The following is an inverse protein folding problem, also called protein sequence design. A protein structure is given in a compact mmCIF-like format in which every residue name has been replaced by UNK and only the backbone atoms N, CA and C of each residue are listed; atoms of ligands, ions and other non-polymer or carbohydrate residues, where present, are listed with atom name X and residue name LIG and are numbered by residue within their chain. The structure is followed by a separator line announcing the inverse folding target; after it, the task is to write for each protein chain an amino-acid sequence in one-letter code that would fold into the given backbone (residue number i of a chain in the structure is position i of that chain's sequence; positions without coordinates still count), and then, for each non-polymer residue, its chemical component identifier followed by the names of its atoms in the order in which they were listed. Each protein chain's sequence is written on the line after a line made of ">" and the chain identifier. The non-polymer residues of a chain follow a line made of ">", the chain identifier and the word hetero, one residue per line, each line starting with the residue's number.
data_IF_797086701276
#
_entry.id   IF_797086701276
#
_cell.length_a   1.000
_cell.length_b   1.000
_cell.length_c   1.000
_cell.angle_alpha   90.00
_cell.angle_beta   90.00
_cell.angle_gamma   90.00
#
_symmetry.space_group_name_H-M   'P 1'
#
loop_
_entity.id
_entity.type
_entity.pdbx_description
1 polymer ?
#
# COMPACT_ATOMS: atom_id res chain seq x y z
N UNK A 1 5.14 -40.99 -50.15
CA UNK A 1 7.05 -40.86 -51.01
C UNK A 1 7.66 -39.94 -49.58
N UNK A 2 8.70 -40.83 -49.56
CA UNK A 2 10.09 -40.33 -48.64
C UNK A 2 10.66 -39.17 -49.25
N UNK A 3 11.96 -38.30 -48.40
CA UNK A 3 12.81 -38.18 -48.79
C UNK A 3 13.59 -36.82 -48.29
N UNK A 4 14.70 -37.58 -47.39
CA UNK A 4 15.67 -36.44 -46.65
C UNK A 4 15.43 -35.13 -46.33
N UNK A 5 16.73 -35.16 -46.06
CA UNK A 5 17.40 -35.55 -44.49
C UNK A 5 18.71 -34.96 -44.91
N UNK A 6 19.38 -33.68 -44.60
CA UNK A 6 20.79 -33.98 -44.46
C UNK A 6 20.96 -32.78 -43.18
N UNK A 7 22.60 -33.34 -42.33
CA UNK A 7 22.78 -32.84 -41.27
C UNK A 7 24.33 -32.40 -41.92
N UNK A 8 25.43 -31.23 -41.44
CA UNK A 8 26.88 -31.44 -41.48
C UNK A 8 26.97 -29.87 -40.44
N UNK A 9 27.67 -30.82 -38.95
CA UNK A 9 28.87 -30.96 -38.98
C UNK A 9 29.71 -29.44 -38.98
N UNK A 10 30.18 -29.34 -37.46
CA UNK A 10 31.42 -28.41 -36.72
C UNK A 10 32.57 -28.10 -37.89
N UNK A 11 32.82 -27.14 -37.41
CA UNK A 11 34.61 -26.75 -37.52
C UNK A 11 35.00 -25.57 -36.57
N UNK A 12 35.43 -25.59 -35.52
CA UNK A 12 36.07 -24.59 -34.31
C UNK A 12 37.48 -24.06 -35.32
N UNK A 13 37.73 -22.76 -35.37
CA UNK A 13 38.70 -22.15 -35.45
C UNK A 13 38.82 -21.02 -34.44
N UNK A 14 40.04 -21.09 -33.79
CA UNK A 14 40.95 -19.99 -32.88
C UNK A 14 41.74 -18.90 -34.01
N UNK A 15 41.22 -17.23 -33.88
CA UNK A 15 42.27 -16.84 -34.07
C UNK A 15 42.15 -15.40 -33.06
N UNK A 16 43.16 -14.98 -32.39
CA UNK A 16 43.76 -14.09 -31.55
C UNK A 16 43.69 -13.08 -32.75
N UNK A 17 43.18 -11.81 -32.23
CA UNK A 17 44.13 -10.61 -33.17
C UNK A 17 43.46 -9.49 -31.77
N UNK A 18 44.34 -9.01 -31.36
CA UNK A 18 44.55 -7.68 -30.66
C UNK A 18 43.98 -6.29 -31.69
N UNK A 19 43.10 -5.41 -30.15
CA UNK A 19 43.36 -3.87 -30.47
C UNK A 19 42.51 -2.77 -31.43
N UNK A 20 41.78 -2.64 -31.11
CA UNK A 20 41.16 -1.09 -31.04
C UNK A 20 40.19 -0.75 -30.17
N UNK A 21 39.99 0.21 -29.74
CA UNK A 21 38.74 0.82 -29.02
C UNK A 21 37.61 1.44 -29.55
N UNK A 22 36.58 1.14 -28.56
CA UNK A 22 35.39 1.95 -28.62
C UNK A 22 34.76 1.63 -27.07
N UNK A 23 34.93 2.88 -26.67
CA UNK A 23 33.92 3.32 -25.47
C UNK A 23 32.93 3.09 -25.47
N UNK A 24 32.45 2.14 -25.28
CA UNK A 24 30.99 2.24 -25.02
C UNK A 24 30.62 2.65 -23.19
N UNK A 25 29.89 3.52 -23.24
CA UNK A 25 29.49 3.99 -21.52
C UNK A 25 29.08 2.94 -21.27
N UNK A 26 29.30 1.90 -20.69
CA UNK A 26 28.67 1.38 -19.83
C UNK A 26 28.02 2.30 -18.52
N UNK A 27 26.78 1.88 -18.46
CA UNK A 27 25.67 2.51 -18.23
C UNK A 27 26.32 2.22 -16.57
N UNK A 28 26.71 2.12 -15.39
CA UNK A 28 26.79 1.94 -13.72
C UNK A 28 25.28 0.81 -13.58
N UNK A 29 25.82 -0.22 -13.85
CA UNK A 29 24.43 -1.01 -12.97
C UNK A 29 24.63 -0.66 -11.75
N UNK A 30 23.16 0.31 -11.75
CA UNK A 30 22.79 0.30 -9.78
C UNK A 30 23.04 -0.67 -9.19
N UNK A 31 23.81 -0.95 -8.42
CA UNK A 31 24.05 -2.39 -7.20
C UNK A 31 22.36 -2.29 -6.78
N UNK A 32 22.12 -3.58 -7.24
CA UNK A 32 21.33 -3.94 -6.61
C UNK A 32 21.35 -4.05 -4.53
N UNK A 33 20.07 -3.12 -4.69
CA UNK A 33 20.04 -2.95 -3.25
C UNK A 33 19.49 -4.16 -2.56
N UNK A 34 20.40 -5.23 -1.58
CA UNK A 34 20.04 -6.27 -1.36
C UNK A 34 19.67 -5.51 0.17
N UNK A 35 18.10 -5.46 0.14
CA UNK A 35 17.20 -5.47 0.97
C UNK A 35 17.55 -6.13 2.36
N UNK A 36 17.93 -5.55 3.47
CA UNK A 36 18.48 -6.15 4.43
C UNK A 36 17.16 -6.99 4.98
N UNK A 37 17.99 -8.14 5.19
CA UNK A 37 17.57 -9.53 5.86
C UNK A 37 16.90 -8.73 7.21
N UNK A 38 15.33 -9.69 7.49
CA UNK A 38 14.61 -9.24 8.58
C UNK A 38 14.83 -10.66 9.57
N UNK A 39 15.55 -9.82 10.81
CA UNK A 39 15.30 -10.57 11.96
C UNK A 39 14.29 -10.51 12.59
N UNK A 40 13.69 -11.39 13.45
CA UNK A 40 12.48 -11.20 14.35
C UNK A 40 13.10 -12.28 15.75
N UNK A 41 13.35 -11.68 16.71
CA UNK A 41 13.52 -11.71 17.93
C UNK A 41 12.77 -12.18 18.97
N UNK A 42 12.47 -13.46 19.94
CA UNK A 42 11.79 -13.61 20.81
C UNK A 42 12.70 -13.67 22.08
N UNK A 43 12.42 -12.90 23.11
CA UNK A 43 13.05 -13.12 24.33
C UNK A 43 14.69 -13.01 24.40
N UNK A 44 15.43 -12.52 23.57
CA UNK A 44 16.58 -12.28 23.01
C UNK A 44 16.88 -11.01 23.12
N UNK A 45 18.18 -10.35 23.82
CA UNK A 45 18.74 -8.85 23.55
C UNK A 45 19.35 -9.19 21.76
N UNK A 46 18.52 -7.86 21.72
CA UNK A 46 19.05 -7.86 20.10
C UNK A 46 20.76 -7.55 19.90
N UNK A 47 21.24 -7.72 18.93
CA UNK A 47 22.70 -7.67 18.70
C UNK A 47 22.86 -6.02 18.13
N UNK A 48 24.08 -5.67 19.11
CA UNK A 48 24.46 -4.26 19.17
C UNK A 48 24.61 -3.71 18.00
N UNK A 49 24.84 -4.26 16.60
CA UNK A 49 24.90 -4.12 14.91
C UNK A 49 23.67 -3.90 14.54
N UNK A 50 22.31 -4.39 15.39
CA UNK A 50 20.96 -4.04 14.73
C UNK A 50 20.30 -3.10 15.66
N UNK A 51 21.13 -2.65 16.68
CA UNK A 51 20.81 -1.10 17.59
C UNK A 51 21.42 -0.11 16.89
N UNK A 52 20.08 1.20 17.10
CA UNK A 52 20.84 2.67 16.37
C UNK A 52 21.49 3.13 17.77
N UNK A 53 21.86 4.06 17.78
CA UNK A 53 22.74 4.98 18.86
C UNK A 53 21.49 4.89 20.26
N UNK A 54 20.56 4.82 20.61
CA UNK A 54 19.50 5.18 21.88
C UNK A 54 19.64 3.57 22.12
N UNK A 55 20.24 2.68 21.29
CA UNK A 55 19.12 1.34 21.86
C UNK A 55 18.04 0.51 21.37
N UNK A 56 17.68 1.41 20.68
CA UNK A 56 16.47 0.75 19.55
C UNK A 56 16.44 0.00 18.43
N UNK A 57 16.09 -1.29 18.26
CA UNK A 57 15.57 -1.51 16.88
C UNK A 57 15.88 -0.63 15.42
N UNK A 58 17.05 -0.52 14.42
CA UNK A 58 17.09 -0.14 13.20
C UNK A 58 15.73 0.01 12.32
N UNK A 59 15.21 -1.39 12.77
CA UNK A 59 14.44 -2.11 11.84
C UNK A 59 13.11 -1.52 12.29
N UNK A 60 12.28 -1.00 11.31
CA UNK A 60 11.25 -0.59 11.70
C UNK A 60 9.77 -1.55 10.30
N UNK A 61 9.14 -2.02 11.45
CA UNK A 61 7.91 -2.30 10.58
C UNK A 61 6.95 -1.88 9.97
N UNK A 62 6.37 -2.84 9.18
CA UNK A 62 4.80 -1.75 8.89
C UNK A 62 3.91 -2.05 9.75
N UNK A 63 2.73 -1.06 9.86
CA UNK A 63 1.83 -1.55 10.99
C UNK A 63 0.98 -2.47 10.07
N UNK A 64 0.23 -3.36 10.98
CA UNK A 64 -0.85 -4.25 10.29
C UNK A 64 -1.66 -3.48 9.64
N UNK A 65 -2.44 -2.54 9.80
CA UNK A 65 -3.59 -1.84 9.54
C UNK A 65 -3.64 -1.68 8.10
N UNK A 66 -4.66 -2.32 6.87
CA UNK A 66 -4.51 -2.11 5.60
C UNK A 66 -5.65 -0.86 5.20
N UNK A 67 -5.49 -0.72 3.92
CA UNK A 67 -6.01 0.75 3.51
C UNK A 67 -6.05 0.46 1.93
N UNK A 68 -7.22 -0.03 1.47
CA UNK A 68 -7.61 -0.02 -0.07
C UNK A 68 -8.23 1.06 -0.50
N UNK A 69 -9.04 1.99 -0.05
CA UNK A 69 -9.22 3.30 0.01
C UNK A 69 -8.12 3.90 -0.69
N UNK A 70 -8.65 5.15 -2.19
CA UNK A 70 -8.20 5.22 -2.83
C UNK A 70 -7.65 6.66 -2.08
N UNK A 71 -8.70 7.57 -1.76
CA UNK A 71 -8.88 8.73 -1.20
C UNK A 71 -8.68 8.90 0.07
N UNK A 72 -8.07 9.61 0.92
CA UNK A 72 -7.76 10.52 2.44
C UNK A 72 -8.89 11.24 2.10
N UNK A 73 -9.14 12.04 3.45
CA UNK A 73 -10.24 13.14 3.27
C UNK A 73 -9.45 14.15 2.89
N UNK A 74 -8.10 14.64 3.04
CA UNK A 74 -7.54 15.85 2.14
C UNK A 74 -6.85 15.40 0.83
N UNK A 75 -6.31 14.43 0.42
CA UNK A 75 -6.55 14.22 -1.22
C UNK A 75 -7.42 13.96 -2.45
N UNK A 76 -8.68 13.70 -1.08
CA UNK A 76 -10.18 13.16 -2.24
C UNK A 76 -10.37 14.65 -3.27
N UNK A 77 -10.63 15.19 -2.55
CA UNK A 77 -10.85 16.69 -3.99
C UNK A 77 -9.60 17.24 -4.78
N UNK A 78 -8.62 16.74 -4.43
CA UNK A 78 -7.42 17.22 -5.92
C UNK A 78 -7.23 16.04 -6.71
N UNK A 79 -7.47 15.01 -5.67
CA UNK A 79 -7.26 13.76 -7.00
C UNK A 79 -8.36 13.32 -7.47
N UNK A 80 -9.25 13.09 -7.14
CA UNK A 80 -11.00 13.22 -7.52
C UNK A 80 -11.05 14.14 -8.49
N UNK A 81 -10.77 15.21 -9.02
CA UNK A 81 -10.44 16.46 -9.58
C UNK A 81 -10.06 16.29 -10.72
N UNK A 82 -8.49 16.31 -10.38
CA UNK A 82 -7.23 15.72 -11.19
C UNK A 82 -8.18 14.66 -12.58
N UNK A 83 -8.44 13.39 -11.69
CA UNK A 83 -9.12 12.13 -12.68
C UNK A 83 -10.34 12.47 -13.72
N UNK A 84 -11.24 13.72 -13.18
CA UNK A 84 -12.23 13.99 -13.55
C UNK A 84 -11.72 14.65 -15.03
N UNK A 85 -10.60 15.73 -14.75
CA UNK A 85 -10.49 16.44 -15.47
C UNK A 85 -9.66 15.99 -16.83
N UNK A 86 -9.10 14.32 -16.81
CA UNK A 86 -8.51 13.41 -17.69
C UNK A 86 -9.48 13.27 -18.77
N UNK A 87 -10.97 13.68 -18.81
CA UNK A 87 -11.61 13.79 -19.49
C UNK A 87 -11.66 15.15 -20.53
N UNK A 88 -11.36 14.73 -21.94
CA UNK A 88 -11.12 15.42 -22.76
C UNK A 88 -12.62 16.92 -22.63
N UNK A 89 -13.91 16.15 -22.61
CA UNK A 89 -15.44 16.50 -22.34
C UNK A 89 -15.20 17.82 -21.39
N UNK A 90 -14.66 17.78 -19.66
CA UNK A 90 -14.56 18.56 -18.67
C UNK A 90 -13.51 19.02 -18.89
N UNK A 91 -12.40 19.08 -19.46
CA UNK A 91 -11.50 20.38 -19.83
C UNK A 91 -12.19 21.48 -21.24
N UNK A 92 -12.99 20.57 -22.26
CA UNK A 92 -13.78 21.79 -23.36
C UNK A 92 -14.89 22.42 -22.37
N UNK A 93 -15.92 21.80 -21.47
CA UNK A 93 -17.00 22.39 -20.96
C UNK A 93 -15.68 24.06 -20.07
N UNK A 94 -15.19 23.24 -19.18
CA UNK A 94 -14.27 24.07 -18.59
C UNK A 94 -13.65 25.38 -19.80
N UNK A 95 -13.23 25.05 -20.69
CA UNK A 95 -13.33 26.09 -21.59
C UNK A 95 -13.74 27.28 -21.99
N UNK A 96 -15.29 26.57 -22.01
CA UNK A 96 -16.40 27.61 -22.74
C UNK A 96 -16.75 28.30 -21.55
N UNK A 97 -16.58 27.51 -20.46
CA UNK A 97 -17.08 28.40 -19.32
C UNK A 97 -16.17 29.57 -18.89
N UNK A 98 -14.80 29.39 -18.90
CA UNK A 98 -13.77 30.05 -18.88
C UNK A 98 -14.11 31.47 -20.40
N UNK A 99 -14.51 31.23 -21.60
CA UNK A 99 -14.44 32.14 -22.88
C UNK A 99 -15.84 32.57 -22.42
N UNK A 100 -16.84 32.35 -21.14
CA UNK A 100 -17.99 33.49 -21.25
C UNK A 100 -17.62 33.80 -19.97
N UNK A 101 -16.79 34.05 -18.95
CA UNK A 101 -16.33 35.02 -18.08
C UNK A 101 -15.82 36.50 -18.93
N UNK A 102 -15.62 36.34 -20.58
CA UNK A 102 -14.79 37.36 -20.78
C UNK A 102 -16.23 38.23 -21.02
N UNK A 103 -16.12 39.61 -20.70
CA UNK A 103 -17.82 40.24 -21.04
C UNK A 103 -17.97 40.52 -22.64
N UNK A 104 -16.23 40.54 -23.23
CA UNK A 104 -17.08 40.74 -24.44
C UNK A 104 -17.92 39.64 -25.68
N UNK A 105 -17.62 38.36 -24.89
CA UNK A 105 -18.11 37.01 -25.53
C UNK A 105 -19.38 36.39 -24.43
N UNK A 106 -19.11 36.91 -23.20
CA UNK A 106 -20.26 36.31 -22.84
C UNK A 106 -21.62 37.44 -22.22
N UNK A 107 -21.42 38.88 -23.33
CA UNK A 107 -22.33 39.77 -22.21
C UNK A 107 -23.44 39.68 -21.97
N UNK A 108 -24.81 38.61 -22.24
CA UNK A 108 -25.82 38.59 -21.77
C UNK A 108 -25.65 37.38 -20.90
N UNK A 109 -25.01 36.57 -20.39
CA UNK A 109 -25.05 35.52 -19.27
C UNK A 109 -24.20 35.62 -18.20
N UNK A 110 -25.24 35.40 -17.17
CA UNK A 110 -24.55 35.23 -15.93
C UNK A 110 -23.89 34.12 -16.07
N UNK A 111 -22.21 34.62 -15.84
CA UNK A 111 -21.04 33.54 -15.23
C UNK A 111 -21.83 32.29 -14.11
N UNK A 112 -22.54 32.52 -13.46
CA UNK A 112 -22.73 31.39 -12.26
C UNK A 112 -23.44 30.36 -13.15
N UNK A 113 -24.77 30.94 -13.95
CA UNK A 113 -25.35 30.12 -14.96
C UNK A 113 -24.75 29.27 -16.13
N UNK A 114 -23.88 29.50 -16.49
CA UNK A 114 -22.71 29.12 -16.97
C UNK A 114 -22.25 28.00 -17.09
N UNK A 115 -21.90 28.16 -15.51
CA UNK A 115 -20.76 27.25 -14.89
C UNK A 115 -22.00 26.03 -14.45
N UNK A 116 -22.98 26.38 -14.22
CA UNK A 116 -23.87 25.31 -12.90
C UNK A 116 -23.78 24.10 -13.96
N UNK A 117 -23.77 23.72 -15.27
CA UNK A 117 -23.85 22.54 -16.02
C UNK A 117 -22.59 21.63 -15.76
N UNK A 118 -21.56 22.60 -15.74
CA UNK A 118 -19.94 21.64 -15.42
C UNK A 118 -19.74 21.47 -13.85
N UNK A 119 -20.31 22.21 -12.87
CA UNK A 119 -20.38 22.31 -11.51
C UNK A 119 -21.62 20.85 -11.14
N UNK A 120 -22.66 21.15 -11.72
CA UNK A 120 -23.41 20.14 -11.19
C UNK A 120 -22.68 18.12 -11.65
N UNK A 121 -22.33 18.38 -13.16
CA UNK A 121 -21.53 17.49 -13.48
C UNK A 121 -20.39 16.58 -12.56
N UNK A 122 -19.93 17.48 -11.95
CA UNK A 122 -18.51 17.43 -11.25
C UNK A 122 -18.78 17.09 -9.70
N UNK A 123 -20.03 17.50 -9.28
CA UNK A 123 -20.44 17.27 -7.98
C UNK A 123 -20.96 16.01 -8.19
N UNK A 124 -21.86 16.14 -8.83
CA UNK A 124 -22.38 14.41 -8.97
C UNK A 124 -21.59 13.40 -9.18
N UNK A 125 -20.82 13.30 -10.09
CA UNK A 125 -19.03 12.06 -10.53
C UNK A 125 -18.64 12.51 -8.74
N UNK A 126 -18.18 13.38 -8.30
CA UNK A 126 -17.62 13.40 -6.95
C UNK A 126 -18.42 12.31 -5.87
N UNK A 127 -19.86 13.10 -6.01
CA UNK A 127 -20.16 12.44 -4.82
C UNK A 127 -20.79 10.77 -4.94
N UNK A 128 -20.47 10.21 -6.11
CA UNK A 128 -20.49 9.18 -6.71
C UNK A 128 -19.59 8.25 -5.81
N UNK A 129 -18.03 8.98 -6.44
CA UNK A 129 -17.09 8.48 -6.30
C UNK A 129 -16.64 9.03 -4.35
N UNK A 130 -17.01 9.57 -3.39
CA UNK A 130 -17.05 9.61 -2.69
C UNK A 130 -17.73 8.61 -1.46
N UNK A 131 -18.95 8.07 -1.94
CA UNK A 131 -19.45 6.80 -1.78
C UNK A 131 -19.25 5.57 -1.76
N UNK A 132 -18.61 5.39 -3.34
CA UNK A 132 -17.59 4.49 -3.44
C UNK A 132 -16.78 3.84 -2.83
N UNK A 133 -15.66 5.03 -2.31
CA UNK A 133 -14.51 4.83 -1.54
C UNK A 133 -14.78 5.36 -0.05
N UNK A 134 -16.02 5.54 0.28
CA UNK A 134 -16.63 5.52 1.91
C UNK A 134 -16.61 4.31 2.39
N UNK A 135 -17.43 3.69 1.29
CA UNK A 135 -17.65 1.94 1.08
C UNK A 135 -16.39 1.12 1.68
N UNK A 136 -15.42 1.36 0.88
CA UNK A 136 -14.16 0.94 0.84
C UNK A 136 -13.53 1.19 2.55
N UNK A 137 -13.99 2.32 2.89
CA UNK A 137 -13.14 2.57 4.14
C UNK A 137 -14.23 1.89 4.74
N UNK A 138 -15.28 1.63 5.25
CA UNK A 138 -16.23 1.09 6.23
C UNK A 138 -15.30 -0.48 6.20
N UNK A 139 -15.32 -1.21 5.13
CA UNK A 139 -14.71 -2.87 4.81
C UNK A 139 -13.32 -2.52 5.03
N UNK A 140 -12.63 -1.60 4.70
CA UNK A 140 -11.58 -2.01 5.57
C UNK A 140 -11.31 -1.80 7.12
N UNK A 141 -12.21 -0.76 7.69
CA UNK A 141 -12.14 -0.56 9.07
C UNK A 141 -12.73 -1.57 9.68
N UNK A 142 -13.62 -2.69 9.23
CA UNK A 142 -14.28 -3.72 9.63
C UNK A 142 -13.47 -4.53 9.56
N UNK A 143 -12.43 -4.99 8.62
CA UNK A 143 -10.94 -5.86 8.97
C UNK A 143 -9.87 -5.25 9.75
N UNK A 144 -10.04 -4.14 9.66
CA UNK A 144 -8.79 -4.20 10.64
C UNK A 144 -9.32 -4.20 12.37
N UNK A 145 -10.83 -4.00 12.66
CA UNK A 145 -11.27 -4.29 14.04
C UNK A 145 -11.80 -5.77 14.19
N UNK A 146 -11.38 -6.67 13.10
CA UNK A 146 -11.38 -7.98 13.47
C UNK A 146 -10.94 -8.12 14.35
N UNK A 147 -11.24 -9.53 15.48
CA UNK A 147 -10.23 -10.04 16.78
C UNK A 147 -9.11 -10.80 16.38
N UNK A 148 -8.23 -11.11 17.14
CA UNK A 148 -7.43 -12.18 16.96
C UNK A 148 -7.02 -12.45 18.48
N UNK A 149 -6.29 -13.77 19.16
CA UNK A 149 -5.62 -13.67 20.58
C UNK A 149 -4.39 -13.94 20.42
N UNK A 150 -3.74 -12.37 21.39
CA UNK A 150 -2.29 -12.00 21.35
C UNK A 150 -1.78 -12.20 23.14
N UNK A 151 -0.44 -12.53 22.60
CA UNK A 151 0.41 -13.22 24.26
C UNK A 151 0.23 -11.32 24.49
N UNK A 152 -0.06 -10.71 25.39
CA UNK A 152 0.16 -9.72 26.57
C UNK A 152 0.50 -10.05 27.50
N UNK A 153 1.17 -8.56 27.88
CA UNK A 153 2.11 -8.95 29.28
C UNK A 153 3.64 -9.60 29.09
N UNK A 154 3.86 -9.69 27.66
CA UNK A 154 4.89 -9.71 27.87
C UNK A 154 5.96 -8.16 26.63
N UNK A 155 7.53 -8.64 26.53
CA UNK A 155 8.36 -7.45 26.01
C UNK A 155 8.54 -7.63 24.81
N UNK A 156 7.93 -7.28 23.80
CA UNK A 156 8.05 -7.70 22.44
C UNK A 156 8.83 -6.52 21.70
N UNK A 157 10.43 -6.56 22.23
CA UNK A 157 11.94 -6.21 21.58
C UNK A 157 11.92 -5.48 20.05
N UNK A 158 11.15 -6.00 19.36
CA UNK A 158 11.06 -6.33 17.88
C UNK A 158 10.66 -4.41 17.82
N UNK A 159 9.65 -3.86 18.54
CA UNK A 159 9.35 -2.41 18.17
C UNK A 159 9.53 -1.55 18.88
N UNK A 160 10.51 -0.27 18.05
CA UNK A 160 10.96 1.34 18.89
C UNK A 160 9.89 1.46 20.31
N UNK A 161 10.56 1.25 21.61
CA UNK A 161 9.56 1.68 22.52
C UNK A 161 9.16 3.64 22.52
N UNK A 162 10.02 4.05 21.91
CA UNK A 162 9.99 5.46 21.23
C UNK A 162 8.37 6.09 20.06
N UNK A 163 7.66 4.79 19.99
CA UNK A 163 6.67 5.24 18.65
C UNK A 163 5.67 6.31 19.18
N UNK A 164 6.21 7.49 20.75
CA UNK A 164 5.03 8.59 20.76
C UNK A 164 4.91 9.27 19.37
N UNK A 165 3.81 9.50 18.65
CA UNK A 165 3.31 10.43 17.38
C UNK A 165 4.37 11.80 17.36
N UNK A 166 5.00 11.35 15.78
CA UNK A 166 6.02 12.31 15.45
C UNK A 166 4.74 13.77 15.45
N UNK A 167 3.67 14.07 15.37
CA UNK A 167 2.91 14.88 15.17
C UNK A 167 2.52 15.52 16.68
N UNK A 168 3.17 14.75 17.76
CA UNK A 168 3.07 15.39 19.17
C UNK A 168 4.24 15.91 19.50
N UNK A 169 5.19 15.72 18.81
CA UNK A 169 6.59 16.56 18.96
C UNK A 169 6.69 17.84 18.18
N UNK A 170 5.90 17.89 17.09
CA UNK A 170 5.73 18.45 16.00
C UNK A 170 4.37 19.84 16.63
N UNK A 171 3.61 19.44 16.89
CA UNK A 171 2.62 20.49 17.92
C UNK A 171 3.25 20.51 18.98
N UNK A 172 3.85 21.20 20.24
CA UNK A 172 4.10 21.52 21.37
C UNK A 172 2.93 21.65 22.64
N UNK A 173 1.89 20.33 21.91
CA UNK A 173 0.62 20.31 23.13
C UNK A 173 0.73 19.91 23.86
N UNK A 174 0.89 20.73 25.10
CA UNK A 174 1.30 20.04 26.56
C UNK A 174 0.38 18.55 26.31
N UNK A 175 0.48 17.45 26.72
CA UNK A 175 -0.15 16.65 27.02
C UNK A 175 -0.60 16.55 28.56
N UNK A 176 -1.84 16.36 28.93
CA UNK A 176 -2.69 17.07 30.02
C UNK A 176 -1.81 15.82 30.98
N UNK A 177 -1.79 16.03 31.90
CA UNK A 177 -1.19 15.06 32.83
C UNK A 177 -2.57 14.16 33.43
N UNK A 178 -2.78 13.03 33.37
CA UNK A 178 -3.67 12.25 34.05
C UNK A 178 -3.40 11.48 35.33
N UNK A 179 -3.12 11.80 36.41
CA UNK A 179 -2.92 11.66 37.25
C UNK A 179 -3.41 10.01 37.95
N UNK A 180 -2.37 9.44 37.90
CA UNK A 180 -2.84 7.80 38.04
C UNK A 180 -0.84 7.12 38.56
N UNK A 181 -0.89 6.90 39.88
CA UNK A 181 0.85 6.51 40.26
C UNK A 181 0.92 5.36 39.88
N UNK A 182 2.11 5.99 39.28
CA UNK A 182 3.46 5.32 39.71
C UNK A 182 4.61 6.06 39.09
N UNK A 183 5.78 6.46 40.11
CA UNK A 183 7.05 6.72 40.21
C UNK A 183 7.80 6.49 38.90
N UNK A 184 8.24 7.25 38.04
CA UNK A 184 9.41 6.86 37.21
C UNK A 184 10.70 7.66 37.82
N UNK A 185 11.90 6.89 38.42
CA UNK A 185 12.84 7.01 38.70
C UNK A 185 13.83 7.19 37.39
N UNK A 186 14.31 8.12 37.14
CA UNK A 186 15.60 8.57 35.93
C UNK A 186 16.61 6.99 35.77
N UNK A 187 16.75 6.64 34.74
CA UNK A 187 18.24 6.02 34.44
C UNK A 187 18.86 7.00 34.67
N UNK A 188 20.25 6.72 35.42
CA UNK A 188 21.20 6.88 36.19
C UNK A 188 22.21 5.27 35.77
N UNK A 189 23.02 5.71 34.41
CA UNK A 189 23.83 4.53 33.78
C UNK A 189 24.73 3.23 34.98
N UNK A 190 24.92 2.43 33.93
CA UNK A 190 25.38 0.85 34.26
C UNK A 190 25.58 0.77 35.82
N UNK A 191 24.17 -0.77 35.33
CA UNK A 191 24.08 -1.49 36.91
C UNK A 191 24.16 -2.93 36.02
N UNK A 192 25.27 -4.02 36.29
CA UNK A 192 25.14 -5.26 35.87
C UNK A 192 23.97 -5.65 36.49
N UNK A 193 23.37 -6.67 35.38
CA UNK A 193 22.15 -7.19 35.57
C UNK A 193 21.81 -7.95 36.95
N UNK A 194 21.41 -7.48 37.85
CA UNK A 194 20.81 -8.24 39.12
C UNK A 194 19.52 -8.76 38.93
N UNK A 195 19.99 -10.06 39.33
CA UNK A 195 18.88 -10.80 39.24
C UNK A 195 17.54 -10.79 40.19
N UNK A 196 16.86 -10.09 39.82
CA UNK A 196 15.62 -9.99 40.53
C UNK A 196 14.31 -8.91 39.87
N UNK A 197 14.51 -8.88 38.80
CA UNK A 197 13.38 -8.37 37.85
C UNK A 197 12.73 -9.28 36.80
N UNK A 198 12.99 -10.80 36.48
CA UNK A 198 12.74 -11.76 36.31
C UNK A 198 11.27 -12.43 36.89
N UNK A 199 10.33 -11.87 38.15
CA UNK A 199 9.32 -11.81 38.73
C UNK A 199 8.13 -11.13 38.23
N UNK A 200 7.67 -10.96 36.93
CA UNK A 200 6.74 -10.86 36.21
C UNK A 200 6.06 -11.78 35.48
N UNK A 201 6.11 -12.96 35.50
CA UNK A 201 5.61 -14.31 34.59
C UNK A 201 3.59 -13.84 34.99
N UNK A 202 3.49 -13.18 33.89
CA UNK A 202 1.90 -12.92 33.90
C UNK A 202 1.42 -12.53 32.42
N UNK A 203 2.28 -12.95 31.28
CA UNK A 203 1.97 -13.18 30.02
C UNK A 203 0.53 -13.70 29.80
N UNK A 204 -0.47 -13.42 29.02
CA UNK A 204 -1.29 -13.67 29.05
C UNK A 204 -2.15 -13.56 27.75
N UNK A 205 -2.38 -14.44 27.09
CA UNK A 205 -3.62 -14.83 26.16
C UNK A 205 -4.85 -13.78 26.27
N UNK A 206 -4.83 -12.66 25.23
CA UNK A 206 -5.86 -11.56 25.98
C UNK A 206 -6.45 -11.13 23.85
N UNK A 207 -7.68 -10.92 23.99
CA UNK A 207 -8.01 -10.39 22.58
C UNK A 207 -7.49 -8.86 22.09
N UNK A 208 -6.95 -8.97 20.98
CA UNK A 208 -6.67 -7.88 20.48
C UNK A 208 -7.03 -7.69 19.07
N UNK A 209 -7.36 -6.64 18.58
CA UNK A 209 -7.59 -5.75 17.13
C UNK A 209 -6.51 -6.61 15.70
N UNK A 210 -6.64 -6.58 14.73
CA UNK A 210 -6.04 -6.94 13.66
C UNK A 210 -4.93 -6.10 13.67
N UNK A 211 -5.34 -4.91 13.35
CA UNK A 211 -4.60 -3.17 13.44
C UNK A 211 -3.87 -2.90 14.33
N UNK A 212 -3.74 -4.18 15.64
CA UNK A 212 -2.69 -3.65 16.66
C UNK A 212 -1.26 -4.78 16.86
N UNK A 213 -1.82 -5.46 15.60
CA UNK A 213 -0.75 -6.38 15.63
C UNK A 213 0.65 -6.68 14.91
N UNK A 214 1.66 -6.82 15.61
CA UNK A 214 2.93 -5.92 15.16
C UNK A 214 3.85 -7.49 14.71
N UNK A 215 4.65 -7.16 14.58
CA UNK A 215 5.93 -7.85 13.87
C UNK A 215 6.64 -9.05 15.51
N UNK A 216 6.95 -9.63 15.34
CA UNK A 216 7.35 -10.31 16.67
C UNK A 216 6.09 -11.25 17.67
N UNK A 217 4.96 -10.03 17.48
CA UNK A 217 3.44 -10.72 18.27
C UNK A 217 3.69 -12.01 18.14
N UNK A 218 3.92 -12.77 19.82
CA UNK A 218 2.72 -14.52 19.49
C UNK A 218 1.33 -14.33 19.53
N UNK A 219 0.79 -15.12 18.31
CA UNK A 219 -0.31 -15.19 18.17
C UNK A 219 -1.21 -16.71 18.22
N UNK A 220 -2.58 -16.86 19.07
CA UNK A 220 -3.03 -17.78 18.58
C UNK A 220 -4.55 -17.68 18.46
N UNK A 221 -4.31 -18.90 17.34
CA UNK A 221 -5.17 -18.85 16.50
C UNK A 221 -6.09 -20.06 16.60
N UNK A 222 -7.64 -19.73 16.72
CA UNK A 222 -8.34 -20.81 16.52
C UNK A 222 -8.99 -21.71 15.56
N UNK A 223 -9.66 -22.88 15.79
CA UNK A 223 -10.54 -23.26 14.29
C UNK A 223 -11.47 -22.42 13.92
N UNK A 224 -11.55 -22.51 12.64
CA UNK A 224 -12.05 -21.35 12.07
C UNK A 224 -11.48 -19.66 12.09
N UNK A 225 -10.88 -19.67 12.61
CA UNK A 225 -9.87 -17.92 12.67
C UNK A 225 -9.37 -17.77 11.33
N UNK A 226 -9.71 -16.78 10.48
CA UNK A 226 -9.26 -15.97 9.58
C UNK A 226 -7.77 -15.69 10.32
N UNK A 227 -6.63 -15.76 9.56
CA UNK A 227 -5.17 -15.44 9.37
C UNK A 227 -5.31 -14.15 9.71
N UNK A 228 -4.51 -13.37 10.44
CA UNK A 228 -4.70 -11.99 10.23
C UNK A 228 -3.18 -11.31 9.61
N UNK A 229 -1.95 -11.74 9.79
CA UNK A 229 -0.80 -11.42 9.28
C UNK A 229 0.00 -12.86 9.36
N UNK A 230 0.50 -12.48 8.14
CA UNK A 230 1.97 -13.79 7.80
C UNK A 230 2.88 -14.17 8.65
N UNK A 231 2.68 -15.50 9.56
CA UNK A 231 2.74 -15.92 10.64
C UNK A 231 3.32 -17.57 10.67
N UNK A 232 4.78 -17.40 11.11
CA UNK A 232 5.58 -18.84 11.43
C UNK A 232 4.91 -19.86 12.49
N UNK A 233 4.67 -20.81 12.41
CA UNK A 233 3.85 -22.12 13.15
C UNK A 233 5.11 -22.02 14.13
N UNK A 234 4.46 -22.11 15.47
CA UNK A 234 5.44 -22.63 16.83
C UNK A 234 4.84 -24.05 16.70
N UNK A 235 3.24 -24.12 17.04
CA UNK A 235 3.06 -25.27 18.04
C UNK A 235 1.85 -25.32 17.08
N UNK A 236 0.90 -26.48 17.39
CA UNK A 236 -0.15 -26.78 17.05
C UNK A 236 -1.28 -27.61 17.69
N UNK A 237 -2.57 -27.68 18.42
CA UNK A 237 -3.21 -28.92 18.96
C UNK A 237 -2.58 -30.50 18.58
N UNK A 238 -2.47 -30.11 17.29
CA UNK A 238 -2.18 -31.90 16.75
C UNK A 238 -1.38 -32.64 17.29
N UNK A 239 -0.99 -33.77 17.20
CA UNK A 239 0.27 -34.45 17.50
C UNK A 239 1.58 -34.35 17.01
N UNK A 240 0.91 -34.71 15.70
CA UNK A 240 1.93 -34.46 14.33
C UNK A 240 2.34 -33.39 14.23
N UNK A 241 1.57 -32.31 15.16
CA UNK A 241 2.56 -30.77 14.32
C UNK A 241 1.88 -29.82 13.12
N UNK A 242 0.56 -30.90 12.55
CA UNK A 242 0.02 -30.40 11.76
C UNK A 242 -1.02 -29.07 12.06
N UNK A 243 -1.03 -28.54 10.77
CA UNK A 243 -2.23 -27.50 10.08
C UNK A 243 -3.04 -27.73 9.37
N UNK A 244 -3.90 -27.34 9.27
CA UNK A 244 -4.61 -27.67 8.10
C UNK A 244 -5.42 -25.83 7.86
N UNK A 245 -5.15 -25.61 6.62
CA UNK A 245 -5.58 -24.05 6.23
C UNK A 245 -6.51 -24.56 4.72
N UNK A 246 -7.21 -23.89 5.18
CA UNK A 246 -8.07 -23.49 3.34
C UNK A 246 -7.75 -22.22 2.97
N UNK A 247 -7.51 -22.06 1.59
CA UNK A 247 -6.64 -21.15 0.85
C UNK A 247 -7.23 -20.17 -0.39
N UNK A 248 -9.06 -20.60 -0.01
CA UNK A 248 -10.08 -20.16 -1.34
C UNK A 248 -9.72 -18.40 -1.10
N UNK A 249 -9.12 -18.06 -0.56
CA UNK A 249 -8.93 -16.30 -0.32
C UNK A 249 -8.00 -15.85 -1.28
N UNK A 250 -7.18 -16.82 -1.41
CA UNK A 250 -5.89 -16.11 -2.15
C UNK A 250 -5.47 -16.63 -3.86
N UNK A 251 -5.91 -18.00 -3.70
CA UNK A 251 -5.46 -18.82 -5.15
C UNK A 251 -6.96 -19.52 -5.43
N UNK A 252 -8.46 -19.57 -4.86
CA UNK A 252 -9.23 -20.21 -5.04
C UNK A 252 -9.38 -21.79 -4.80
N UNK A 253 -8.31 -22.32 -4.36
CA UNK A 253 -8.33 -23.78 -4.00
C UNK A 253 -9.13 -24.11 -2.51
N UNK A 254 -10.22 -24.57 -3.24
CA UNK A 254 -11.06 -25.57 -2.00
C UNK A 254 -10.53 -26.36 -1.05
N UNK A 255 -9.70 -27.09 -1.60
CA UNK A 255 -8.88 -28.62 -0.54
C UNK A 255 -8.02 -27.31 0.05
N UNK A 256 -7.89 -28.36 1.22
CA UNK A 256 -7.24 -28.14 2.97
C UNK A 256 -5.98 -28.41 2.39
N UNK A 257 -5.02 -27.63 2.86
CA UNK A 257 -3.16 -27.46 2.65
C UNK A 257 -2.57 -27.91 4.23
N UNK A 258 -2.25 -28.80 3.61
CA UNK A 258 -1.46 -29.27 5.12
C UNK A 258 0.12 -28.24 5.26
N UNK A 259 0.14 -27.79 6.69
CA UNK A 259 1.30 -27.00 7.21
C UNK A 259 2.00 -27.41 8.17
N UNK A 260 3.30 -27.37 8.22
CA UNK A 260 3.67 -27.41 9.64
C UNK A 260 3.73 -26.94 10.62
N UNK A 261 3.80 -26.99 11.69
CA UNK A 261 5.03 -26.48 13.10
C UNK A 261 6.41 -26.77 12.74
N UNK A 262 7.16 -25.46 13.25
CA UNK A 262 8.22 -25.66 13.53
C UNK A 262 8.81 -26.87 14.62
N UNK A 263 9.93 -27.43 14.40
CA UNK A 263 9.80 -29.11 15.45
C UNK A 263 10.52 -28.98 16.71
N UNK A 264 11.45 -27.40 16.36
CA UNK A 264 11.62 -27.14 17.61
C UNK A 264 11.33 -26.45 18.72
N UNK A 265 9.85 -25.92 17.91
CA UNK A 265 9.10 -25.38 18.84
C UNK A 265 8.20 -26.03 19.54
N UNK A 266 7.74 -27.02 19.00
CA UNK A 266 6.46 -28.20 19.08
C UNK A 266 5.85 -28.00 20.45
N UNK A 267 6.95 -27.95 21.49
CA UNK A 267 6.71 -28.16 22.64
C UNK A 267 6.20 -26.89 23.75
N UNK A 268 5.40 -25.69 22.56
CA UNK A 268 5.09 -24.35 23.33
C UNK A 268 3.37 -24.61 23.22
N UNK A 269 2.65 -24.47 24.57
CA UNK A 269 1.59 -25.19 24.41
C UNK A 269 0.87 -24.23 25.34
N UNK A 270 1.59 -23.43 26.30
CA UNK A 270 1.20 -22.49 27.73
C UNK A 270 1.38 -20.75 27.53
N UNK A 271 1.10 -19.72 27.80
CA UNK A 271 1.56 -18.49 28.09
C UNK A 271 3.18 -18.72 29.09
N UNK A 272 3.40 -19.34 29.42
CA UNK A 272 4.62 -19.50 30.41
C UNK A 272 6.03 -20.36 29.37
N UNK A 273 5.58 -21.30 28.61
CA UNK A 273 6.42 -21.48 27.53
C UNK A 273 6.88 -20.40 26.48
N UNK A 274 5.73 -19.88 26.21
CA UNK A 274 6.15 -18.58 25.26
C UNK A 274 6.87 -17.94 25.87
N UNK A 275 6.87 -17.02 27.11
CA UNK A 275 7.38 -16.16 28.19
C UNK A 275 9.06 -16.81 28.19
N UNK A 276 9.53 -18.29 28.23
CA UNK A 276 10.44 -18.80 28.44
C UNK A 276 11.30 -19.20 27.46
N UNK A 277 10.24 -19.15 25.77
CA UNK A 277 11.23 -19.13 24.53
C UNK A 277 11.72 -18.92 24.03
N UNK A 278 13.10 -18.68 23.89
CA UNK A 278 14.38 -17.90 23.09
C UNK A 278 15.35 -18.39 21.98
N UNK A 279 14.67 -17.26 21.13
CA UNK A 279 15.42 -17.80 19.50
C UNK A 279 14.29 -16.88 18.81
N UNK A 280 15.39 -16.67 17.79
CA UNK A 280 15.16 -15.45 16.72
C UNK A 280 14.91 -16.52 15.17
N UNK A 281 14.33 -15.45 14.12
CA UNK A 281 14.24 -16.43 13.07
C UNK A 281 14.94 -15.21 12.20
N UNK A 282 15.74 -15.57 11.16
CA UNK A 282 16.07 -14.53 9.89
C UNK A 282 15.09 -15.34 8.73
N UNK A 283 14.20 -13.76 8.43
CA UNK A 283 13.65 -14.41 7.00
C UNK A 283 14.40 -13.04 6.23
N UNK A 284 13.81 -14.04 5.02
CA UNK A 284 14.02 -13.05 3.44
C UNK A 284 12.78 -11.61 3.60
N UNK A 285 13.42 -10.87 2.55
CA UNK A 285 13.00 -9.98 2.45
C UNK A 285 11.49 -9.95 2.07
N UNK A 286 10.61 -9.13 2.44
CA UNK A 286 9.30 -9.62 1.37
C UNK A 286 9.19 -9.82 0.15
N UNK A 287 8.72 -10.41 -0.55
CA UNK A 287 8.26 -10.68 -1.76
C UNK A 287 7.14 -11.56 -2.21
N UNK A 288 6.19 -11.05 -3.50
CA UNK A 288 5.24 -11.60 -3.82
C UNK A 288 5.08 -12.91 -3.97
N UNK A 289 5.95 -14.00 -4.44
CA UNK A 289 5.80 -15.02 -4.84
C UNK A 289 4.76 -16.07 -3.75
N UNK A 290 3.92 -16.40 -3.63
CA UNK A 290 3.19 -16.98 -2.74
C UNK A 290 3.09 -18.66 -2.18
N UNK A 291 4.11 -19.13 -3.12
CA UNK A 291 4.35 -20.06 -2.78
C UNK A 291 5.74 -20.82 -2.43
N UNK A 292 6.38 -19.72 -2.27
CA UNK A 292 8.50 -19.56 -1.40
C UNK A 292 7.95 -18.76 -0.38
N UNK A 293 9.00 -19.62 0.49
CA UNK A 293 9.01 -18.97 1.94
C UNK A 293 10.84 -19.31 2.06
N UNK A 294 11.63 -18.92 2.19
CA UNK A 294 12.87 -19.09 3.35
C UNK A 294 12.97 -18.18 4.03
N UNK A 295 13.24 -18.62 5.49
CA UNK A 295 13.88 -18.59 6.68
C UNK A 295 14.50 -19.56 7.25
N UNK A 296 15.32 -19.19 8.42
CA UNK A 296 15.90 -20.18 9.36
C UNK A 296 15.83 -19.76 10.91
N UNK A 297 15.34 -20.62 11.70
CA UNK A 297 15.11 -20.43 12.80
C UNK A 297 16.35 -20.91 13.63
N UNK A 298 17.17 -20.22 14.59
CA UNK A 298 18.01 -19.88 15.60
C UNK A 298 17.73 -19.98 16.89
N UNK A 299 18.36 -20.59 17.58
CA UNK A 299 18.03 -20.85 19.04
C UNK A 299 19.46 -20.84 19.75
N UNK A 300 20.07 -21.05 21.23
CA UNK A 300 20.83 -20.84 21.74
C UNK A 300 20.49 -22.32 22.51
N UNK A 301 21.60 -23.53 22.21
CA UNK A 301 21.66 -24.37 23.27
C UNK A 301 21.60 -24.43 24.50
N UNK A 302 22.35 -23.35 25.23
CA UNK A 302 22.01 -23.01 26.50
C UNK A 302 22.40 -21.90 26.89
N UNK A 303 21.70 -20.75 27.32
CA UNK A 303 21.31 -19.75 27.82
C UNK A 303 23.22 -19.00 28.05
N UNK A 304 23.55 -18.00 27.05
CA UNK A 304 24.63 -17.05 27.68
C UNK A 304 25.69 -17.68 26.62
N UNK A 305 25.97 -18.74 25.91
CA UNK A 305 27.10 -19.47 24.98
C UNK A 305 26.63 -18.89 23.53
N UNK A 306 26.98 -18.00 23.08
CA UNK A 306 27.03 -17.54 21.59
C UNK A 306 27.46 -18.71 20.30
N UNK A 307 28.16 -19.28 20.40
CA UNK A 307 29.17 -19.96 19.52
C UNK A 307 28.56 -21.31 19.21
N UNK A 308 27.08 -21.34 19.61
CA UNK A 308 26.68 -22.73 19.64
C UNK A 308 25.36 -22.78 19.55
N UNK A 309 24.86 -22.42 18.35
CA UNK A 309 23.48 -22.20 17.96
C UNK A 309 22.80 -23.24 16.91
N UNK A 310 21.71 -23.80 17.90
CA UNK A 310 20.88 -24.56 16.85
C UNK A 310 20.19 -24.00 15.79
N UNK A 311 19.86 -25.04 14.70
CA UNK A 311 19.36 -23.92 13.31
C UNK A 311 18.06 -25.17 12.80
N UNK A 312 17.41 -24.52 12.46
CA UNK A 312 16.44 -25.57 11.98
C UNK A 312 15.60 -24.64 10.20
N UNK A 313 15.70 -25.34 9.76
CA UNK A 313 15.49 -24.12 7.99
C UNK A 313 13.51 -24.25 8.19
N UNK A 314 12.94 -22.64 8.06
CA UNK A 314 11.56 -22.46 8.05
C UNK A 314 11.15 -21.85 6.30
N UNK A 315 10.43 -23.45 6.09
CA UNK A 315 9.73 -23.12 4.44
C UNK A 315 8.38 -22.43 4.46
N UNK A 316 7.95 -22.23 3.49
CA UNK A 316 6.89 -22.14 3.26
C UNK A 316 5.58 -23.13 3.37
N UNK A 317 5.94 -24.37 4.28
CA UNK A 317 5.40 -25.24 4.55
C UNK A 317 5.18 -25.29 5.89
N UNK A 318 5.98 -24.06 6.75
CA UNK A 318 5.56 -23.69 8.69
C UNK A 318 5.23 -22.01 8.37
N UNK A 319 4.61 -21.68 7.54
CA UNK A 319 3.90 -20.38 7.35
C UNK A 319 2.57 -20.57 7.35
N UNK A 320 1.37 -19.77 7.75
CA UNK A 320 -0.11 -19.49 7.36
C UNK A 320 0.57 -17.68 7.00
N UNK A 321 -0.66 -17.63 5.75
CA UNK A 321 -0.53 -16.70 4.98
C UNK A 321 -2.26 -15.98 5.44
N UNK A 322 -1.77 -14.59 5.56
CA UNK A 322 -2.65 -13.39 5.61
C UNK A 322 -3.73 -14.07 4.46
N UNK A 323 -5.45 -14.24 5.14
CA UNK A 323 -6.52 -14.62 4.64
C UNK A 323 -6.73 -15.94 4.54
N UNK A 324 -5.62 -16.78 4.53
CA UNK A 324 -6.40 -18.26 4.69
C UNK A 324 -7.14 -18.09 6.17
N UNK A 325 -7.46 -19.56 6.32
CA UNK A 325 -8.28 -19.51 7.40
C UNK A 325 -8.23 -21.12 8.29
N UNK A 326 -7.96 -21.04 9.23
CA UNK A 326 -7.83 -22.35 10.03
C UNK A 326 -8.86 -23.19 9.84
N UNK A 327 -8.56 -24.33 9.26
CA UNK A 327 -9.86 -25.49 9.60
C UNK A 327 -9.13 -26.84 10.52
N UNK A 328 -9.66 -27.76 10.74
CA UNK A 328 -9.43 -29.19 11.22
C UNK A 328 -8.19 -28.96 12.62
N UNK A 329 -7.95 -27.83 13.22
CA UNK A 329 -6.89 -28.02 13.95
C UNK A 329 -7.63 -27.29 14.98
N UNK A 330 -7.92 -27.36 16.10
CA UNK A 330 -8.56 -26.65 17.54
C UNK A 330 -7.60 -24.87 17.88
N UNK A 331 -6.11 -25.39 17.72
CA UNK A 331 -5.57 -24.18 17.99
C UNK A 331 -4.08 -24.29 17.33
N UNK A 332 -3.85 -23.09 16.62
CA UNK A 332 -1.86 -22.97 16.49
C UNK A 332 -1.55 -21.42 17.19
N UNK A 333 -0.31 -21.77 17.67
CA UNK A 333 0.13 -20.72 17.70
C UNK A 333 1.34 -20.53 17.05
N UNK A 334 1.08 -18.98 16.46
CA UNK A 334 2.50 -18.58 15.54
C UNK A 334 2.83 -17.51 15.91
N UNK A 335 3.89 -16.95 15.45
CA UNK A 335 5.16 -15.82 15.59
C UNK A 335 4.87 -14.51 14.64
N UNK A 336 4.38 -13.83 14.39
CA UNK A 336 3.87 -12.60 13.59
C UNK A 336 5.49 -12.26 12.73
N UNK A 337 5.68 -12.42 11.17
CA UNK A 337 6.75 -12.19 10.65
C UNK A 337 6.45 -11.21 9.57
N UNK A 338 5.51 -11.09 9.10
CA UNK A 338 5.27 -10.09 8.22
C UNK A 338 3.86 -9.17 8.33
N UNK A 339 3.23 -7.95 8.24
CA UNK A 339 2.22 -7.25 9.05
C UNK A 339 2.35 -6.42 8.01
N UNK A 340 0.81 -6.16 7.45
CA UNK A 340 0.04 -5.39 6.56
C UNK A 340 0.46 -4.92 5.32
N UNK A 341 1.30 -3.97 4.48
CA UNK A 341 1.75 -3.70 3.37
C UNK A 341 2.77 -4.91 3.21
N UNK A 342 3.45 -5.63 3.91
CA UNK A 342 4.36 -6.92 4.14
C UNK A 342 3.93 -8.05 3.72
N UNK A 343 3.07 -8.63 3.74
CA UNK A 343 2.20 -9.79 3.74
C UNK A 343 1.79 -10.21 2.27
N UNK A 344 2.07 -11.18 2.11
CA UNK A 344 2.49 -11.69 0.74
C UNK A 344 1.19 -11.51 -0.11
N UNK A 345 -0.29 -11.34 0.66
CA UNK A 345 -1.52 -11.13 -0.28
C UNK A 345 -1.47 -9.83 -0.84
N UNK A 346 -1.02 -8.67 0.17
CA UNK A 346 -1.17 -7.23 -0.29
C UNK A 346 -0.15 -6.91 -0.98
N UNK A 347 1.31 -7.45 -1.08
CA UNK A 347 2.19 -7.76 -2.23
C UNK A 347 1.47 -7.85 -3.53
N UNK A 348 1.05 -9.37 -3.53
CA UNK A 348 -0.20 -9.10 -5.25
C UNK A 348 -1.50 -8.22 -5.03
N UNK A 349 -1.69 -7.37 -3.87
CA UNK A 349 -3.00 -6.48 -4.10
C UNK A 349 -2.44 -5.48 -5.31
N UNK A 350 -1.37 -5.33 -4.64
CA UNK A 350 -0.84 -3.72 -5.32
C UNK A 350 -1.80 -2.46 -4.75
N UNK A 351 -1.59 -0.97 -5.62
CA UNK A 351 -1.62 -0.02 -5.46
C UNK A 351 -3.38 -0.27 -5.78
N UNK A 352 -4.68 0.24 -5.15
CA UNK A 352 -5.85 0.08 -5.83
C UNK A 352 -5.59 0.99 -7.26
N UNK A 353 -5.54 0.35 -8.20
CA UNK A 353 -5.63 1.61 -9.93
C UNK A 353 -6.70 2.49 -9.64
N UNK A 354 -6.96 3.74 -10.64
CA UNK A 354 -7.56 4.37 -11.27
C UNK A 354 -8.18 3.54 -12.27
N UNK A 355 -8.68 2.80 -12.47
CA UNK A 355 -9.17 2.36 -13.85
C UNK A 355 -10.29 3.22 -14.39
N UNK A 356 -10.01 2.86 -15.84
CA UNK A 356 -10.85 3.68 -16.69
C UNK A 356 -11.26 2.65 -17.59
N UNK A 357 -12.81 2.60 -18.17
CA UNK A 357 -13.47 2.19 -19.16
C UNK A 357 -12.56 2.59 -20.19
N UNK A 358 -12.52 0.91 -21.25
CA UNK A 358 -12.29 1.25 -22.83
C UNK A 358 -12.99 2.22 -23.47
N UNK A 359 -14.49 1.72 -23.46
CA UNK A 359 -15.18 3.07 -23.71
C UNK A 359 -15.41 4.45 -23.44
N UNK A 360 -14.65 5.09 -22.32
CA UNK A 360 -14.24 6.37 -21.71
C UNK A 360 -13.12 6.74 -22.44
N UNK A 361 -12.39 5.97 -23.10
CA UNK A 361 -11.23 6.40 -23.58
C UNK A 361 -11.17 6.42 -25.21
N UNK A 362 -12.17 5.38 -25.84
CA UNK A 362 -12.65 5.69 -27.36
C UNK A 362 -13.59 6.69 -27.40
N UNK A 363 -14.64 6.77 -26.21
CA UNK A 363 -15.57 8.53 -26.44
C UNK A 363 -14.67 9.58 -26.21
N UNK A 364 -13.66 9.54 -25.83
CA UNK A 364 -12.93 11.15 -25.92
C UNK A 364 -12.13 11.07 -27.37
N UNK A 365 -12.21 10.13 -28.27
CA UNK A 365 -11.69 10.36 -29.57
C UNK A 365 -13.19 10.78 -30.22
N UNK A 366 -13.89 10.36 -30.11
CA UNK A 366 -15.44 10.98 -30.74
C UNK A 366 -15.75 11.97 -30.39
N UNK A 367 -15.23 12.89 -28.32
CA UNK A 367 -15.77 14.32 -28.57
C UNK A 367 -14.75 14.66 -29.45
N UNK A 368 -13.59 14.50 -29.35
CA UNK A 368 -12.59 15.50 -30.06
C UNK A 368 -13.03 15.75 -31.41
N UNK A 369 -13.25 14.80 -32.08
CA UNK A 369 -13.57 14.99 -33.33
C UNK A 369 -14.92 15.73 -33.87
N UNK A 370 -15.75 15.63 -32.76
CA UNK A 370 -17.12 16.59 -33.02
C UNK A 370 -16.65 17.93 -32.88
N UNK A 371 -15.67 18.99 -31.44
CA UNK A 371 -15.11 19.61 -31.36
C UNK A 371 -14.46 20.78 -32.87
N UNK A 372 -13.60 19.32 -33.80
CA UNK A 372 -12.80 19.62 -34.91
C UNK A 372 -13.90 19.66 -35.80
N UNK A 373 -15.50 19.28 -35.75
CA UNK A 373 -16.21 20.04 -36.58
C UNK A 373 -17.02 21.23 -36.28
N UNK A 374 -17.44 21.20 -34.79
CA UNK A 374 -17.86 22.78 -34.54
C UNK A 374 -17.19 23.69 -34.29
N UNK A 375 -15.71 23.46 -34.53
CA UNK A 375 -14.46 24.44 -35.25
C UNK A 375 -14.64 24.94 -36.49
N UNK A 376 -14.60 24.44 -37.21
CA UNK A 376 -15.25 24.44 -38.38
C UNK A 376 -16.18 25.17 -39.31
N UNK A 377 -17.25 24.46 -38.38
CA UNK A 377 -18.60 25.31 -38.33
C UNK A 377 -18.92 26.68 -37.93
N UNK A 378 -18.12 26.99 -36.50
CA UNK A 378 -18.26 28.54 -36.95
C UNK A 378 -16.90 29.59 -36.81
N UNK A 379 -15.72 29.36 -37.41
CA UNK A 379 -15.36 29.44 -38.89
C UNK A 379 -15.23 29.43 -39.61
N UNK A 380 -16.62 29.18 -40.20
CA UNK A 380 -17.03 29.26 -41.97
C UNK A 380 -18.14 30.51 -41.27
N UNK A 381 -19.27 29.74 -40.13
CA UNK A 381 -20.12 31.15 -39.68
C UNK A 381 -19.37 32.53 -39.64
N UNK A 382 -18.06 32.60 -39.11
CA UNK A 382 -17.94 33.99 -39.23
C UNK A 382 -16.67 34.32 -39.72
N UNK A 383 -16.72 33.64 -41.15
CA UNK A 383 -16.00 34.36 -42.69
C UNK A 383 -17.15 34.68 -43.04
N UNK A 384 -18.11 34.07 -42.97
CA UNK A 384 -19.23 34.57 -43.82
C UNK A 384 -20.00 35.51 -43.28
N UNK A 385 -20.19 35.92 -41.76
CA UNK A 385 -20.54 37.22 -41.23
C UNK A 385 -19.74 38.73 -41.73
N UNK A 386 -18.30 37.90 -41.22
CA UNK A 386 -17.16 38.90 -41.83
C UNK A 386 -17.48 39.48 -42.91
N UNK A 387 -17.78 38.41 -44.07
CA UNK A 387 -18.36 39.26 -45.64
C UNK A 387 -19.32 39.94 -45.51
N UNK A 388 -20.27 39.79 -44.79
CA UNK A 388 -21.54 40.14 -44.61
C UNK A 388 -21.47 41.53 -44.47
N UNK A 389 -20.77 41.81 -43.14
CA UNK A 389 -20.19 43.01 -42.57
C UNK A 389 -19.51 43.96 -43.86
N UNK A 390 -18.89 43.46 -44.38
CA UNK A 390 -17.82 44.10 -45.37
C UNK A 390 -19.03 44.45 -46.68
N UNK A 391 -19.91 44.02 -46.68
CA UNK A 391 -20.66 44.61 -48.33
C UNK A 391 -21.45 46.39 -47.47
N UNK A 392 -21.09 47.17 -48.30
CA UNK A 392 -21.42 48.46 -48.20
C UNK A 392 -22.90 49.02 -48.13
N UNK A 393 -24.02 47.73 -48.73
CA UNK A 393 -25.22 48.06 -48.67
C UNK A 393 -26.08 46.83 -48.09
N UNK A 394 -25.55 47.36 -46.75
CA UNK A 394 -26.72 46.31 -45.74
C UNK A 394 -28.12 46.71 -45.61
N UNK A 395 -29.14 46.43 -45.12
CA UNK A 395 -30.39 46.56 -44.60
C UNK A 395 -30.29 47.15 -43.23
N UNK A 396 -29.17 46.27 -42.46
CA UNK A 396 -28.61 46.38 -41.18
C UNK A 396 -27.78 48.20 -41.26
N UNK A 397 -27.34 48.98 -41.88
CA UNK A 397 -26.72 49.89 -41.69
C UNK A 397 -28.05 51.30 -41.90
N UNK A 398 -29.34 50.72 -42.30
CA UNK A 398 -30.56 51.47 -42.19
C UNK A 398 -31.24 51.51 -40.99
N UNK A 399 -31.26 50.29 -40.57
CA UNK A 399 -32.02 50.09 -39.31
C UNK A 399 -31.52 49.44 -38.07
N UNK A 400 -30.21 48.91 -37.97
CA UNK A 400 -29.70 48.48 -37.27
C UNK A 400 -28.62 49.70 -36.06
N UNK A 401 -27.88 50.15 -37.50
CA UNK A 401 -27.17 51.70 -37.12
C UNK A 401 -27.95 52.75 -36.11
N UNK A 402 -29.48 52.61 -36.15
CA UNK A 402 -30.04 54.04 -35.35
C UNK A 402 -30.02 53.74 -33.97
N UNK A 403 -29.33 52.91 -32.98
CA UNK A 403 -29.86 53.00 -31.71
C UNK A 403 -28.77 53.56 -30.65
N UNK A 404 -27.84 53.73 -31.13
CA UNK A 404 -26.58 54.88 -30.08
C UNK A 404 -26.07 55.38 -30.68
N UNK A 405 -26.12 56.75 -31.53
CA UNK A 405 -24.91 57.75 -31.71
C UNK A 405 -25.53 58.53 -32.53
N UNK A 406 -26.81 59.11 -31.84
CA UNK A 406 -27.43 60.74 -32.51
C UNK A 406 -26.83 61.43 -31.51
N UNK A 407 -25.76 61.94 -31.72
CA UNK A 407 -24.94 63.17 -31.53
C UNK A 407 -23.31 63.88 -32.09
N UNK A 408 -23.02 64.54 -32.57
CA UNK A 408 -21.94 64.78 -33.47
C UNK A 408 -21.65 64.60 -35.13
N UNK A 409 -22.02 64.98 -35.75
CA UNK A 409 -21.82 65.60 -36.79
C UNK A 409 -21.92 66.54 -37.04
N UNK A 410 -21.09 67.94 -36.84
CA UNK A 410 -21.13 69.09 -36.73
C UNK A 410 -20.86 69.32 -38.33
N UNK A 411 -21.30 70.26 -39.31
CA UNK A 411 -21.51 71.28 -39.66
C UNK A 411 -20.62 71.35 -40.45
N UNK A 412 -20.42 70.99 -41.74
CA UNK A 412 -19.90 71.97 -42.83
C UNK A 412 -20.67 72.08 -44.19
#
# INVERSE_FOLDING_TARGET
>A
MTFFGRKKRQDNDIENSSGSGHKRNVSTVSATQVLPKRCVYVNMPFPQAELDQYGEPKTQYAANKIRTSKYTLLTFLPKNLFEQFRRVANIYFLFVVLLQLVPMVGGQTDPILAALPLISIIAMTAIKDAFEDWKRHSQDNSLNKSRTIRLENWNNVNIPHGQSSRLGKLLNLGSYKNKGNNSVSGYKGSRSLGESDLTKNNAKWTASRWQDVKVGDIIRLKNNDSIPADVIILSTSEPDGLCYVETKELDGETNLKIRHCVSSTASLKSENDCERASFYVESEPPHSNLYSYTGVLRWPDQPGIENDQKIEPVSINNVLLRGCVIRNTEYAIGLVIFTGVDTKIMLNSGDTPSKRSRIEIETNFHVTMNFIILFLLCLGSAIADAIYYLKPTSSADFFENGGGNGDSANAS
#
